data_IF_523122665250
#
_entry.id   IF_523122665250
#
_cell.length_a   1.000
_cell.length_b   1.000
_cell.length_c   1.000
_cell.angle_alpha   90.00
_cell.angle_beta   90.00
_cell.angle_gamma   90.00
#
_symmetry.space_group_name_H-M   'P 1'
#
loop_
_entity.id
_entity.type
_entity.pdbx_description
1 polymer ?
#
# COMPACT_ATOMS: atom_id res chain seq x y z
N UNK A 1 -49.29 34.86 -19.15
CA UNK A 1 -48.19 34.62 -19.67
C UNK A 1 -46.90 34.64 -18.58
N UNK A 2 -46.97 33.31 -18.09
CA UNK A 2 -45.58 33.00 -16.85
C UNK A 2 -44.94 31.83 -17.14
N UNK A 3 -44.06 31.52 -17.37
CA UNK A 3 -43.15 30.35 -17.55
C UNK A 3 -42.04 30.27 -17.64
N UNK A 4 -41.00 31.08 -16.75
CA UNK A 4 -39.51 31.45 -17.12
C UNK A 4 -39.60 31.88 -15.91
N UNK A 5 -38.84 30.74 -14.63
CA UNK A 5 -38.06 30.97 -13.56
C UNK A 5 -38.36 29.84 -12.76
N UNK A 6 -38.00 28.41 -13.31
CA UNK A 6 -38.02 27.18 -12.67
C UNK A 6 -36.70 26.41 -12.60
N UNK A 7 -35.67 26.91 -13.68
CA UNK A 7 -34.31 25.82 -13.82
C UNK A 7 -33.34 26.00 -13.31
N UNK A 8 -33.10 27.41 -11.96
CA UNK A 8 -32.05 27.56 -11.17
C UNK A 8 -32.14 26.96 -9.78
N UNK A 9 -33.18 26.55 -9.19
CA UNK A 9 -33.50 25.78 -8.32
C UNK A 9 -32.52 24.40 -7.66
N UNK A 10 -32.76 23.73 -8.90
CA UNK A 10 -31.51 22.22 -9.35
C UNK A 10 -30.48 22.22 -9.33
N UNK A 11 -29.14 23.14 -8.98
CA UNK A 11 -27.84 23.20 -9.45
C UNK A 11 -27.30 23.28 -7.82
N UNK A 12 -27.68 23.46 -6.62
CA UNK A 12 -27.05 23.94 -5.30
C UNK A 12 -26.94 22.70 -4.61
N UNK A 13 -27.60 21.51 -5.20
CA UNK A 13 -26.96 20.28 -4.48
C UNK A 13 -25.74 19.08 -4.35
N UNK A 14 -24.92 19.60 -5.17
CA UNK A 14 -23.98 18.64 -5.77
C UNK A 14 -22.85 18.92 -5.32
N UNK A 15 -22.81 19.73 -4.06
CA UNK A 15 -21.48 19.93 -3.28
C UNK A 15 -21.18 19.04 -2.08
N UNK A 16 -21.59 17.40 -2.34
CA UNK A 16 -21.19 16.57 -0.99
C UNK A 16 -19.72 16.59 -1.17
N UNK A 17 -18.86 16.99 0.03
CA UNK A 17 -17.85 16.41 -0.20
C UNK A 17 -17.39 14.77 -0.15
N UNK A 18 -17.38 14.10 -1.10
CA UNK A 18 -16.74 13.14 -1.24
C UNK A 18 -15.47 12.88 -0.36
N UNK A 19 -15.29 11.90 1.09
CA UNK A 19 -14.65 11.56 1.59
C UNK A 19 -13.72 10.12 1.05
N UNK A 20 -12.87 10.24 0.33
CA UNK A 20 -12.18 9.07 0.00
C UNK A 20 -11.99 7.93 1.41
N UNK A 21 -12.86 6.88 1.34
CA UNK A 21 -12.36 5.77 2.10
C UNK A 21 -11.12 5.29 2.10
N UNK A 22 -10.15 5.14 3.09
CA UNK A 22 -9.11 4.69 3.64
C UNK A 22 -9.27 3.22 2.86
N UNK A 23 -7.71 3.12 2.07
CA UNK A 23 -7.59 2.07 1.72
C UNK A 23 -7.45 0.70 2.15
N UNK A 24 -8.56 -0.04 1.80
CA UNK A 24 -8.49 -1.31 2.88
C UNK A 24 -6.78 -2.00 2.80
N UNK A 25 -6.63 -3.28 3.58
CA UNK A 25 -5.47 -4.12 4.20
C UNK A 25 -5.19 -4.65 2.71
N UNK A 26 -6.36 -5.40 1.86
CA UNK A 26 -6.12 -6.51 0.73
C UNK A 26 -5.84 -5.65 -0.21
N UNK A 27 -6.44 -4.11 -0.01
CA UNK A 27 -5.68 -3.33 -1.39
C UNK A 27 -3.95 -2.53 -1.10
N UNK A 28 -4.14 -2.07 0.23
CA UNK A 28 -2.51 -1.84 0.43
C UNK A 28 -1.61 -3.19 -0.09
N UNK A 29 -2.09 -4.61 0.24
CA UNK A 29 -1.58 -5.97 0.26
C UNK A 29 -0.97 -5.76 -1.45
N UNK A 30 -2.23 -5.73 -2.15
CA UNK A 30 -2.56 -6.48 -3.58
C UNK A 30 -1.38 -4.83 -4.25
N UNK A 31 -1.51 -3.60 -3.75
CA UNK A 31 0.13 -2.93 -4.26
C UNK A 31 1.27 -3.40 -4.08
N UNK A 32 1.77 -3.43 -2.71
CA UNK A 32 2.99 -4.06 -2.48
C UNK A 32 3.30 -5.12 -2.75
N UNK A 33 2.33 -6.13 -3.49
CA UNK A 33 2.48 -7.44 -4.07
C UNK A 33 2.80 -7.03 -5.56
N UNK A 34 1.91 -6.37 -6.20
CA UNK A 34 2.57 -6.05 -7.05
C UNK A 34 3.72 -5.04 -7.72
N UNK A 35 4.11 -4.52 -6.83
CA UNK A 35 5.69 -3.89 -6.68
C UNK A 35 6.51 -4.66 -6.35
N UNK A 36 6.83 -5.33 -5.42
CA UNK A 36 7.63 -6.26 -5.08
C UNK A 36 7.86 -7.51 -5.76
N UNK A 37 6.80 -8.41 -5.78
CA UNK A 37 6.96 -9.67 -6.76
C UNK A 37 8.36 -9.67 -8.12
N UNK A 38 7.75 -8.34 -8.97
CA UNK A 38 8.89 -8.62 -10.27
C UNK A 38 10.28 -8.24 -9.84
N UNK A 39 10.24 -6.87 -8.71
CA UNK A 39 11.49 -6.69 -8.28
C UNK A 39 12.83 -7.64 -7.93
N UNK A 40 11.76 -8.51 -6.84
CA UNK A 40 12.45 -9.93 -6.50
C UNK A 40 12.91 -10.46 -7.31
N UNK A 41 12.38 -10.98 -8.74
CA UNK A 41 12.64 -11.58 -9.70
C UNK A 41 13.68 -10.65 -10.60
N UNK A 42 13.83 -9.79 -10.78
CA UNK A 42 14.47 -9.22 -11.65
C UNK A 42 15.97 -8.63 -11.35
N UNK A 43 15.95 -8.80 -9.87
CA UNK A 43 17.10 -8.42 -8.98
C UNK A 43 17.79 -9.75 -7.97
N UNK A 44 16.61 -10.95 -8.21
CA UNK A 44 17.39 -12.73 -7.97
C UNK A 44 17.42 -12.05 -6.53
N UNK A 45 16.67 -11.05 -5.59
CA UNK A 45 16.50 -10.82 -4.17
C UNK A 45 15.92 -12.25 -3.69
N UNK A 46 17.11 -13.12 -2.89
CA UNK A 46 16.34 -13.96 -2.73
C UNK A 46 15.35 -13.99 -0.88
N UNK A 47 15.39 -12.72 -0.41
CA UNK A 47 14.29 -12.61 0.66
C UNK A 47 14.42 -11.15 0.76
N UNK A 48 12.97 -10.53 1.59
CA UNK A 48 12.95 -9.13 1.62
C UNK A 48 11.83 -9.55 2.81
N UNK A 49 11.66 -8.10 3.45
CA UNK A 49 11.13 -7.69 4.51
C UNK A 49 10.58 -6.21 4.40
N UNK A 50 8.99 -5.68 3.99
CA UNK A 50 8.33 -4.82 3.55
C UNK A 50 7.16 -3.90 4.72
N UNK A 51 7.76 -3.51 5.58
CA UNK A 51 6.84 -2.36 6.35
C UNK A 51 6.03 -1.17 5.81
N UNK A 52 4.92 -1.37 5.61
CA UNK A 52 4.12 -0.09 5.38
C UNK A 52 3.37 1.10 6.17
N UNK A 53 3.68 1.67 6.99
CA UNK A 53 3.19 2.99 7.48
C UNK A 53 2.05 3.38 6.99
N UNK A 54 0.82 3.51 7.00
CA UNK A 54 -0.54 4.06 6.02
C UNK A 54 -1.51 4.47 7.48
N UNK A 55 -1.80 5.61 7.63
CA UNK A 55 -2.47 6.14 8.63
C UNK A 55 -2.48 5.62 10.16
N UNK A 56 -1.08 5.71 10.38
CA UNK A 56 -1.07 5.08 11.41
C UNK A 56 -1.04 3.86 11.90
N UNK A 57 -1.32 3.19 11.09
CA UNK A 57 -1.33 1.91 11.20
C UNK A 57 0.00 0.90 10.21
N UNK A 58 0.75 0.16 10.89
CA UNK A 58 1.60 -0.68 10.07
C UNK A 58 0.80 -2.06 9.56
N UNK A 59 1.80 -2.44 8.53
CA UNK A 59 1.29 -3.52 7.92
C UNK A 59 2.82 -4.32 7.16
N UNK A 60 2.86 -5.43 7.68
CA UNK A 60 4.13 -6.05 7.36
C UNK A 60 3.97 -7.26 6.09
N UNK A 61 5.24 -7.50 5.35
CA UNK A 61 5.13 -7.73 4.49
C UNK A 61 6.46 -8.86 4.16
N UNK A 62 6.29 -10.04 3.48
CA UNK A 62 7.36 -10.76 3.58
C UNK A 62 7.06 -11.97 2.96
N UNK A 63 9.01 -11.97 2.28
CA UNK A 63 9.45 -13.13 0.97
C UNK A 63 10.11 -13.80 1.07
N UNK A 64 10.38 -14.84 0.73
CA UNK A 64 11.55 -15.61 0.32
C UNK A 64 12.59 -16.08 1.92
N UNK A 65 13.53 -16.10 1.92
CA UNK A 65 14.54 -16.88 2.47
C UNK A 65 15.47 -15.79 2.77
N UNK A 66 15.60 -15.66 4.57
CA UNK A 66 16.81 -15.11 5.37
C UNK A 66 18.00 -16.10 5.37
N UNK A 67 17.97 -17.24 4.79
CA UNK A 67 18.91 -18.19 4.61
C UNK A 67 18.63 -19.05 4.01
N UNK A 68 19.05 -18.86 2.64
CA UNK A 68 18.83 -20.42 1.38
C UNK A 68 19.57 -21.42 1.65
N UNK A 69 20.89 -21.88 2.47
CA UNK A 69 21.36 -22.50 2.85
C UNK A 69 20.36 -23.70 3.49
N UNK A 70 19.99 -22.95 4.66
CA UNK A 70 19.15 -23.89 5.70
C UNK A 70 17.81 -23.56 6.04
N UNK A 71 16.91 -23.07 4.41
CA UNK A 71 15.98 -22.55 4.14
C UNK A 71 15.51 -21.89 5.14
N UNK A 72 16.04 -21.17 5.69
CA UNK A 72 14.88 -20.18 6.66
C UNK A 72 14.44 -19.03 5.98
N UNK A 73 12.88 -19.19 6.17
CA UNK A 73 11.90 -17.88 5.99
C UNK A 73 12.53 -16.38 6.62
N UNK A 74 11.87 -15.59 5.25
CA UNK A 74 11.75 -14.34 6.03
C UNK A 74 11.04 -13.66 6.66
N UNK A 75 11.04 -13.07 8.16
CA UNK A 75 9.99 -12.84 9.15
C UNK A 75 10.23 -11.66 8.92
N UNK A 76 9.10 -11.03 10.06
CA UNK A 76 9.04 -9.60 10.58
C UNK A 76 10.31 -9.53 11.41
N UNK A 77 10.41 -10.29 12.39
CA UNK A 77 12.08 -10.30 12.96
C UNK A 77 13.14 -10.42 12.51
N UNK A 78 13.50 -10.46 11.43
CA UNK A 78 14.72 -11.16 10.53
C UNK A 78 15.46 -10.17 10.27
N UNK A 79 16.69 -9.62 10.88
CA UNK A 79 17.86 -8.76 11.12
C UNK A 79 18.53 -8.43 9.61
N UNK A 80 18.08 -7.61 8.62
CA UNK A 80 19.03 -7.21 7.55
C UNK A 80 19.96 -5.99 8.19
N UNK A 81 20.72 -5.83 7.27
CA UNK A 81 22.09 -4.81 7.95
C UNK A 81 21.46 -3.85 7.00
N UNK A 82 21.74 -2.49 7.62
CA UNK A 82 20.65 -0.95 7.26
C UNK A 82 21.98 -0.38 6.72
N UNK A 83 23.39 -1.29 6.72
CA UNK A 83 24.63 -0.12 5.81
C UNK A 83 24.28 1.81 6.05
N UNK A 84 23.98 2.58 5.29
CA UNK A 84 24.14 3.74 5.23
C UNK A 84 22.84 4.70 6.11
N UNK A 85 21.42 3.70 5.66
CA UNK A 85 20.43 4.08 6.36
C UNK A 85 20.92 4.46 8.32
N UNK A 86 22.16 3.82 9.22
CA UNK A 86 21.88 3.60 10.16
C UNK A 86 22.65 5.35 10.75
N UNK A 87 22.63 6.25 9.84
CA UNK A 87 23.21 7.58 10.08
C UNK A 87 22.97 8.50 10.60
#
# INVERSE_FOLDING_TARGET
>A
MMKKSLCCALLLTASFSTFAAAKTEQQIADIVNRTITPLMQEQAIPGMAVAVIYQGKPYYFTWGKADIANNHPVTQQTLFELGSVSK
#
